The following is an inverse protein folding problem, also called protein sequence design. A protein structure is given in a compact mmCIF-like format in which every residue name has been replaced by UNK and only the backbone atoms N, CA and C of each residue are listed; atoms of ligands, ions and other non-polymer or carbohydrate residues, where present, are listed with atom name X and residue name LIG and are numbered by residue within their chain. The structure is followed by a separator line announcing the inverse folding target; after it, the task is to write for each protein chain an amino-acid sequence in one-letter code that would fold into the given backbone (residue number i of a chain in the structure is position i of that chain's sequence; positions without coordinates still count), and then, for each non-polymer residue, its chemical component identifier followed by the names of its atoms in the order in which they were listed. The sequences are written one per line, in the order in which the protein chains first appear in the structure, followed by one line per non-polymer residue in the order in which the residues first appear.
data_IF_303143183435
#
_entry.id   IF_303143183435
#
_cell.length_a   1.000
_cell.length_b   1.000
_cell.length_c   1.000
_cell.angle_alpha   90.00
_cell.angle_beta   90.00
_cell.angle_gamma   90.00
#
_symmetry.space_group_name_H-M   'P 1'
#
loop_
_entity.id
_entity.type
_entity.pdbx_description
1 polymer ?
#
# COMPACT_ATOMS: atom_id res chain seq x y z
N UNK A 1 39.54 -28.90 7.81
CA UNK A 1 38.22 -28.04 7.56
C UNK A 1 37.86 -28.25 6.29
N UNK A 2 36.59 -28.62 6.44
CA UNK A 2 35.69 -28.90 5.06
C UNK A 2 35.45 -27.53 4.86
N UNK A 3 35.36 -27.06 3.34
CA UNK A 3 34.28 -25.87 2.80
C UNK A 3 32.68 -26.03 2.87
N UNK A 4 32.34 -25.29 3.41
CA UNK A 4 30.74 -25.12 3.27
C UNK A 4 30.19 -24.47 2.10
N UNK A 5 29.67 -25.61 1.44
CA UNK A 5 29.03 -25.61 -0.12
C UNK A 5 27.57 -24.81 0.42
N UNK A 6 27.72 -23.38 -0.44
CA UNK A 6 27.13 -22.25 -0.41
C UNK A 6 25.55 -23.03 -0.98
N UNK A 7 24.82 -23.44 -0.35
CA UNK A 7 23.51 -23.50 -1.20
C UNK A 7 22.76 -22.26 -1.87
N UNK A 8 22.24 -22.59 -3.25
CA UNK A 8 21.86 -21.58 -3.99
C UNK A 8 20.65 -21.01 -3.27
N UNK A 9 20.30 -19.85 -2.51
CA UNK A 9 19.11 -19.33 -2.52
C UNK A 9 17.90 -19.27 -3.60
N UNK A 10 17.21 -19.64 -4.05
CA UNK A 10 16.34 -19.69 -5.19
C UNK A 10 15.11 -19.06 -4.43
N UNK A 11 15.37 -18.19 -5.61
CA UNK A 11 14.23 -16.75 -5.57
C UNK A 11 13.48 -17.17 -6.82
N UNK A 12 13.18 -18.29 -7.46
CA UNK A 12 12.46 -18.45 -8.53
C UNK A 12 10.92 -18.83 -7.88
N UNK A 13 10.29 -18.07 -8.05
CA UNK A 13 8.60 -18.36 -7.74
C UNK A 13 7.96 -18.55 -6.62
N UNK A 14 7.62 -18.04 -5.75
CA UNK A 14 6.89 -18.36 -4.75
C UNK A 14 5.36 -17.52 -5.44
N UNK A 15 4.42 -18.89 -6.26
CA UNK A 15 3.61 -18.05 -6.76
C UNK A 15 2.32 -18.06 -5.86
N UNK A 16 2.69 -16.38 -5.32
CA UNK A 16 1.48 -16.32 -4.26
C UNK A 16 0.34 -15.80 -4.75
N UNK A 17 -0.64 -17.15 -4.09
CA UNK A 17 -2.08 -17.34 -4.05
C UNK A 17 -2.48 -15.94 -3.09
N UNK A 18 -2.41 -15.18 -3.71
CA UNK A 18 -2.55 -13.22 -3.75
C UNK A 18 -3.73 -13.49 -2.74
N UNK A 19 -4.29 -13.02 -1.74
CA UNK A 19 -5.28 -13.48 -1.12
C UNK A 19 -5.98 -12.07 -1.76
N UNK A 20 -7.21 -12.22 -2.70
CA UNK A 20 -7.78 -10.98 -3.12
C UNK A 20 -8.36 -10.60 -1.77
N UNK A 21 -7.50 -8.77 -1.32
CA UNK A 21 -7.68 -7.91 -0.80
C UNK A 21 -8.84 -7.24 -0.40
N UNK A 22 -9.69 -7.50 0.02
CA UNK A 22 -10.86 -6.76 0.50
C UNK A 22 -10.86 -5.58 1.10
N UNK A 23 -10.60 -4.57 0.14
CA UNK A 23 -10.71 -3.29 0.23
C UNK A 23 -11.54 -2.78 1.28
N UNK A 24 -13.11 -3.07 1.02
CA UNK A 24 -14.00 -2.47 1.77
C UNK A 24 -13.92 -2.38 3.35
N UNK A 25 -14.04 -4.13 3.67
CA UNK A 25 -13.56 -4.70 4.89
C UNK A 25 -12.23 -3.90 5.75
N UNK A 26 -10.92 -3.88 4.92
CA UNK A 26 -10.15 -3.38 5.07
C UNK A 26 -10.42 -1.72 5.86
N UNK A 27 -11.39 -0.93 4.67
CA UNK A 27 -11.18 0.60 5.06
C UNK A 27 -12.48 0.58 6.69
N UNK A 28 -12.97 -0.36 6.59
CA UNK A 28 -14.18 -0.35 7.96
C UNK A 28 -13.58 -0.71 9.49
N UNK A 29 -12.38 -2.09 9.26
CA UNK A 29 -11.83 -1.93 10.50
C UNK A 29 -10.68 -1.78 10.73
N UNK A 30 -10.00 -0.92 9.74
CA UNK A 30 -8.77 -0.54 10.16
C UNK A 30 -8.80 1.40 10.02
N UNK A 31 -10.14 2.01 9.25
CA UNK A 31 -10.26 3.71 9.09
C UNK A 31 -11.91 3.60 9.91
N UNK A 32 -12.40 2.60 10.34
CA UNK A 32 -13.73 2.84 10.48
C UNK A 32 -14.73 3.60 9.79
N UNK A 33 -14.50 3.57 8.01
CA UNK A 33 -15.15 4.26 7.23
C UNK A 33 -16.00 3.31 6.39
N UNK A 34 -17.33 3.63 6.16
CA UNK A 34 -18.50 2.77 6.12
C UNK A 34 -17.85 2.60 3.60
N UNK A 35 -17.72 3.70 3.08
CA UNK A 35 -17.47 3.61 1.31
C UNK A 35 -15.72 4.90 1.45
N UNK A 36 -15.54 4.49 0.55
CA UNK A 36 -14.47 5.26 -0.59
C UNK A 36 -15.60 6.63 -1.02
N UNK A 37 -14.60 7.55 -0.96
CA UNK A 37 -14.99 8.84 -1.55
C UNK A 37 -14.29 8.41 -2.97
N UNK A 38 -14.87 9.77 -3.93
CA UNK A 38 -14.80 9.54 -5.37
C UNK A 38 -13.06 9.92 -5.58
N UNK A 39 -12.73 8.88 -6.39
CA UNK A 39 -11.73 8.69 -6.48
C UNK A 39 -10.54 7.93 -6.05
N UNK A 40 -10.68 7.72 -4.88
CA UNK A 40 -10.19 7.25 -3.54
C UNK A 40 -9.30 5.96 -4.04
N UNK A 41 -10.85 4.66 -4.30
CA UNK A 41 -10.71 2.98 -4.41
C UNK A 41 -9.85 3.09 -6.08
N UNK A 42 -10.14 3.57 -7.13
CA UNK A 42 -9.25 4.20 -8.55
C UNK A 42 -7.61 3.83 -7.58
N UNK A 43 -7.47 5.00 -7.34
CA UNK A 43 -6.00 5.39 -6.89
C UNK A 43 -5.24 4.19 -5.78
N UNK A 44 -6.09 3.68 -4.93
CA UNK A 44 -5.72 2.72 -4.43
C UNK A 44 -5.44 1.66 -4.79
N UNK A 45 -6.21 1.40 -5.98
CA UNK A 45 -5.80 -0.04 -6.68
C UNK A 45 -5.46 0.23 -7.89
N UNK A 46 -5.12 1.30 -8.52
CA UNK A 46 -3.79 1.13 -9.04
C UNK A 46 -2.53 1.46 -8.41
N UNK A 47 -2.45 1.97 -7.26
CA UNK A 47 -0.72 2.00 -6.14
C UNK A 47 -0.71 -0.10 -5.84
N UNK A 48 -1.67 -0.61 -6.05
CA UNK A 48 -1.92 -1.93 -5.20
C UNK A 48 -1.46 -2.93 -6.44
N UNK A 49 -1.85 -2.46 -7.79
CA UNK A 49 -1.46 -3.27 -8.93
C UNK A 49 0.32 -2.74 -9.49
N UNK A 50 0.79 -1.74 -8.64
CA UNK A 50 2.05 -1.70 -9.05
C UNK A 50 2.45 -0.36 -10.20
N UNK A 51 1.16 0.41 -9.95
CA UNK A 51 1.34 1.12 -11.36
C UNK A 51 1.57 2.95 -10.28
N UNK A 52 1.88 3.40 -11.27
CA UNK A 52 2.37 5.02 -11.30
C UNK A 52 1.24 5.64 -11.44
N UNK A 53 0.82 6.38 -10.81
CA UNK A 53 -0.51 7.15 -10.56
C UNK A 53 -0.07 8.51 -9.93
N UNK A 54 -0.34 10.12 -10.66
CA UNK A 54 -0.73 11.43 -10.43
C UNK A 54 -2.27 11.39 -10.25
N UNK A 55 -2.11 11.55 -8.81
CA UNK A 55 -3.58 12.14 -7.91
C UNK A 55 -3.66 13.47 -7.65
N UNK A 56 -4.78 14.32 -8.60
CA UNK A 56 -5.25 15.51 -8.10
C UNK A 56 -6.36 15.75 -7.58
N UNK A 57 -6.22 15.55 -5.98
CA UNK A 57 -7.52 15.61 -5.32
C UNK A 57 -7.55 17.24 -4.36
N UNK A 58 -8.64 17.92 -4.21
CA UNK A 58 -8.96 18.66 -3.11
C UNK A 58 -8.59 18.43 -1.75
N UNK A 59 -8.45 19.42 -1.23
CA UNK A 59 -7.95 19.56 0.11
C UNK A 59 -8.76 18.38 1.09
N UNK A 60 -9.00 18.39 2.21
CA UNK A 60 -10.01 17.49 2.70
C UNK A 60 -10.43 16.66 1.99
N UNK A 61 -10.51 15.56 0.96
CA UNK A 61 -10.81 14.68 0.16
C UNK A 61 -10.55 13.47 0.53
N UNK A 62 -9.46 13.58 1.66
CA UNK A 62 -9.16 12.35 1.84
C UNK A 62 -7.73 11.41 1.65
N UNK A 63 -7.10 12.07 0.65
CA UNK A 63 -5.95 11.77 -0.28
C UNK A 63 -4.76 11.44 0.69
N UNK A 64 -4.90 11.24 1.70
CA UNK A 64 -3.85 10.23 2.76
C UNK A 64 -4.27 8.82 2.46
N UNK A 65 -5.48 8.55 3.14
CA UNK A 65 -6.05 7.39 2.65
C UNK A 65 -5.61 6.73 1.66
N UNK A 66 -5.55 7.20 0.55
CA UNK A 66 -4.66 6.27 -0.86
C UNK A 66 -3.37 5.69 -1.00
N UNK A 67 -2.55 6.34 0.30
CA UNK A 67 -1.34 5.86 0.28
C UNK A 67 -1.34 5.03 1.79
N UNK A 68 -2.25 5.18 2.83
CA UNK A 68 -2.18 4.36 4.04
C UNK A 68 -2.92 3.38 3.73
N UNK A 69 -3.74 3.43 3.06
CA UNK A 69 -4.17 1.67 3.26
C UNK A 69 -3.32 1.03 1.93
N UNK A 70 -3.02 0.98 1.09
CA UNK A 70 -2.09 0.11 0.90
C UNK A 70 -0.82 0.22 1.27
N UNK A 71 0.09 0.41 2.12
CA UNK A 71 0.84 0.61 3.21
C UNK A 71 0.63 -0.30 4.51
N UNK A 72 -1.08 -0.64 4.95
CA UNK A 72 -1.27 -1.94 5.51
C UNK A 72 -1.94 -2.93 4.78
N UNK A 73 -2.29 -3.20 3.27
CA UNK A 73 -2.22 -4.39 2.82
C UNK A 73 -1.02 -4.99 2.20
N UNK A 74 0.11 -4.08 1.63
CA UNK A 74 1.27 -5.07 1.06
C UNK A 74 1.65 -5.26 2.25
N UNK A 75 2.85 -6.71 1.72
CA UNK A 75 4.17 -6.73 2.44
C UNK A 75 5.08 -5.85 1.95
N UNK A 76 5.93 -5.34 3.34
CA UNK A 76 7.06 -4.27 3.12
C UNK A 76 6.69 -3.03 3.79
N UNK A 77 7.81 -1.84 3.54
CA UNK A 77 7.12 -1.17 4.19
C UNK A 77 6.91 0.48 2.81
N UNK A 78 6.16 1.14 3.39
CA UNK A 78 5.75 2.66 2.41
C UNK A 78 6.57 3.49 2.64
N UNK A 79 7.62 4.53 2.02
CA UNK A 79 7.97 5.55 2.03
C UNK A 79 7.11 6.82 1.71
N UNK A 80 6.69 7.40 2.55
CA UNK A 80 6.08 8.75 2.04
C UNK A 80 6.75 10.17 2.52
N UNK A 81 6.82 10.88 1.57
CA UNK A 81 7.64 12.64 1.58
C UNK A 81 6.96 13.56 1.52
N UNK A 82 6.92 13.89 2.86
CA UNK A 82 6.14 15.68 2.76
C UNK A 82 7.39 16.72 2.89
N UNK A 83 7.36 17.98 2.06
CA UNK A 83 8.49 18.88 2.25
C UNK A 83 8.08 19.69 3.52
N UNK A 84 7.18 19.33 4.51
CA UNK A 84 6.78 20.21 5.81
C UNK A 84 6.93 19.27 6.98
N UNK A 85 7.59 19.31 7.58
CA UNK A 85 7.52 18.33 8.94
C UNK A 85 5.72 18.86 9.61
N UNK A 86 5.77 19.88 9.86
CA UNK A 86 4.21 20.05 10.37
C UNK A 86 3.00 19.21 9.66
N UNK A 87 2.98 18.46 7.99
CA UNK A 87 1.83 17.87 7.91
C UNK A 87 2.65 16.32 8.10
N UNK A 88 3.62 16.12 9.07
CA UNK A 88 3.93 14.97 9.22
C UNK A 88 3.18 14.60 10.52
N UNK A 89 3.53 15.75 11.36
CA UNK A 89 3.12 15.43 12.94
C UNK A 89 1.16 15.48 13.36
N UNK A 90 0.31 15.79 11.88
CA UNK A 90 -1.08 16.05 11.64
C UNK A 90 -1.18 14.40 11.56
#
# INVERSE_FOLDING_TARGET
MRPQKQTPVDYTGVALDTPTIDLESCLRERFGLDRFRPGQREVIETVLAGRDCLCVMPTGSGKSLCYQLPALVQEGGMLVISPLIALMKD
#
